data_IF_839154698311
#
_entry.id   IF_839154698311
#
_cell.length_a   1.000
_cell.length_b   1.000
_cell.length_c   1.000
_cell.angle_alpha   90.00
_cell.angle_beta   90.00
_cell.angle_gamma   90.00
#
_symmetry.space_group_name_H-M   'P 1'
#
loop_
_entity.id
_entity.type
_entity.pdbx_description
1 polymer ?
#
# COMPACT_ATOMS: atom_id res chain seq x y z
N UNK A 1 34.20 45.92 -38.31
CA UNK A 1 33.87 47.34 -38.36
C UNK A 1 32.52 47.36 -36.98
N UNK A 2 33.37 48.15 -36.36
CA UNK A 2 32.40 48.72 -35.18
C UNK A 2 30.96 49.74 -34.96
N UNK A 3 30.13 49.60 -34.53
CA UNK A 3 29.57 50.72 -34.62
C UNK A 3 28.90 51.26 -33.18
N UNK A 4 29.35 52.44 -32.38
CA UNK A 4 29.22 52.97 -30.86
C UNK A 4 27.92 53.73 -31.76
N UNK A 5 27.51 54.19 -31.11
CA UNK A 5 26.95 55.30 -30.41
C UNK A 5 26.15 55.49 -29.19
N UNK A 6 26.56 56.67 -28.39
CA UNK A 6 25.94 56.85 -27.35
C UNK A 6 24.67 58.12 -27.12
N UNK A 7 24.85 58.84 -26.23
CA UNK A 7 23.78 58.70 -25.19
C UNK A 7 23.14 59.75 -24.62
N UNK A 8 21.61 59.62 -24.36
CA UNK A 8 20.77 60.93 -23.61
C UNK A 8 20.90 61.22 -22.36
N UNK A 9 21.28 62.70 -22.07
CA UNK A 9 20.66 63.02 -21.01
C UNK A 9 20.02 63.69 -20.17
N UNK A 10 19.96 64.01 -18.90
CA UNK A 10 19.16 64.79 -17.93
C UNK A 10 17.53 64.33 -17.53
N UNK A 11 17.21 64.73 -15.56
CA UNK A 11 17.97 65.46 -15.02
C UNK A 11 16.97 65.27 -13.82
N UNK A 12 17.77 65.44 -12.44
CA UNK A 12 16.85 65.43 -10.85
C UNK A 12 15.54 64.73 -10.59
N UNK A 13 15.97 64.06 -9.57
CA UNK A 13 15.59 64.68 -7.84
C UNK A 13 14.56 65.29 -7.57
N UNK A 14 13.62 64.74 -6.75
CA UNK A 14 12.93 65.57 -6.05
C UNK A 14 12.39 64.53 -4.56
N UNK A 15 13.00 64.62 -3.18
CA UNK A 15 11.93 64.00 -2.06
C UNK A 15 10.95 64.54 -1.86
N UNK A 16 9.75 63.79 -1.49
CA UNK A 16 9.02 64.21 -0.45
C UNK A 16 8.40 62.95 -0.02
N UNK A 17 8.95 63.14 1.53
CA UNK A 17 8.24 62.61 2.30
C UNK A 17 6.87 62.82 2.90
N UNK A 18 6.12 61.47 3.00
CA UNK A 18 4.72 61.25 3.93
C UNK A 18 4.80 60.22 4.95
N UNK A 19 5.24 60.75 6.15
CA UNK A 19 4.70 59.76 7.51
C UNK A 19 3.26 60.14 7.31
N UNK A 20 2.92 58.53 6.91
CA UNK A 20 1.52 58.18 7.24
C UNK A 20 1.70 57.09 8.65
N UNK A 21 0.91 57.88 9.50
CA UNK A 21 0.84 56.72 11.08
C UNK A 21 -0.64 56.67 10.76
N UNK A 22 -0.96 55.01 10.43
CA UNK A 22 -2.31 54.74 10.58
C UNK A 22 -2.33 53.57 11.47
N UNK A 23 -2.32 53.94 12.58
CA UNK A 23 -3.29 53.04 13.66
C UNK A 23 -4.54 52.10 13.03
N UNK A 24 -4.54 51.48 12.33
CA UNK A 24 -5.62 50.38 12.23
C UNK A 24 -4.85 49.03 12.33
N UNK A 25 -6.05 48.17 13.39
CA UNK A 25 -5.55 46.76 14.19
C UNK A 25 -5.81 46.01 12.71
N UNK A 26 -4.77 45.17 13.01
CA UNK A 26 -4.13 44.21 12.67
C UNK A 26 -4.20 43.40 13.59
N UNK A 27 -4.89 42.60 13.78
CA UNK A 27 -4.55 41.40 14.63
C UNK A 27 -4.19 40.09 14.13
N UNK A 28 -2.90 39.63 14.72
CA UNK A 28 -2.24 39.14 14.50
C UNK A 28 -2.70 37.51 13.66
N UNK A 29 -3.32 37.62 12.40
CA UNK A 29 -4.38 36.23 12.41
C UNK A 29 -3.02 34.91 11.78
N UNK A 30 -3.48 34.05 11.90
CA UNK A 30 -2.50 33.23 10.82
C UNK A 30 -1.06 32.55 11.33
N UNK A 31 -1.12 31.98 12.62
CA UNK A 31 -0.50 30.54 12.47
C UNK A 31 -0.73 29.69 11.67
N UNK A 32 0.26 30.13 10.55
CA UNK A 32 0.36 28.69 9.56
C UNK A 32 1.31 27.44 10.09
N UNK A 33 1.68 27.13 11.20
CA UNK A 33 1.72 25.74 11.64
C UNK A 33 1.77 25.09 10.55
N UNK A 34 3.59 24.35 9.72
CA UNK A 34 3.49 23.99 8.94
C UNK A 34 3.18 21.95 9.28
N UNK A 35 1.73 22.35 9.11
CA UNK A 35 1.18 20.44 9.94
C UNK A 35 -0.11 20.44 8.59
N UNK A 36 0.58 20.27 7.45
CA UNK A 36 -0.05 19.80 6.59
C UNK A 36 0.43 18.66 5.62
N UNK A 37 1.70 18.44 5.90
CA UNK A 37 2.66 17.25 5.36
C UNK A 37 2.29 15.78 5.77
N UNK A 38 1.51 15.69 7.15
CA UNK A 38 1.98 14.32 8.08
C UNK A 38 0.59 13.41 7.70
N UNK A 39 -0.92 14.18 6.97
CA UNK A 39 -1.25 13.06 6.58
C UNK A 39 -1.54 12.63 5.24
N UNK A 40 -0.72 12.53 4.39
CA UNK A 40 -0.23 12.39 3.13
C UNK A 40 0.02 11.65 3.07
N UNK A 41 0.67 10.36 3.82
CA UNK A 41 1.54 8.97 3.94
C UNK A 41 1.00 8.19 4.17
N UNK A 42 -0.22 8.23 4.74
CA UNK A 42 -0.61 6.74 4.94
C UNK A 42 -1.39 5.67 3.75
N UNK A 43 -1.71 6.82 2.45
CA UNK A 43 -1.96 5.69 1.57
C UNK A 43 -1.39 5.13 1.00
N UNK A 44 0.07 5.99 1.01
CA UNK A 44 1.58 5.30 0.13
C UNK A 44 1.83 4.10 1.47
N UNK A 45 1.93 4.11 2.55
CA UNK A 45 2.81 3.02 3.71
C UNK A 45 1.68 1.55 3.04
N UNK A 46 0.27 2.12 3.09
CA UNK A 46 -0.35 0.74 2.68
C UNK A 46 -0.10 0.20 1.25
N UNK A 47 0.20 1.18 0.48
CA UNK A 47 0.34 0.27 -1.28
C UNK A 47 1.81 -0.25 -1.01
N UNK A 48 2.62 0.45 -0.14
CA UNK A 48 4.14 -0.17 -0.25
C UNK A 48 3.81 -1.34 0.94
N UNK A 49 3.25 -1.42 1.86
CA UNK A 49 3.46 -3.36 2.46
C UNK A 49 2.07 -4.20 1.49
N UNK A 50 1.29 -3.52 1.09
CA UNK A 50 0.79 -4.54 0.09
C UNK A 50 1.80 -4.83 -1.12
N UNK A 51 2.42 -4.35 -1.54
CA UNK A 51 3.07 -4.59 -2.81
C UNK A 51 4.43 -5.72 -2.02
N UNK A 52 5.21 -5.34 -0.96
CA UNK A 52 6.27 -5.92 -0.73
C UNK A 52 5.39 -7.16 0.13
N UNK A 53 4.19 -7.38 0.54
CA UNK A 53 3.68 -8.97 1.15
C UNK A 53 3.07 -9.16 -0.40
N UNK A 54 2.90 -9.07 -1.16
CA UNK A 54 3.04 -9.75 -2.85
C UNK A 54 4.26 -10.67 -3.00
N UNK A 55 5.58 -9.81 -3.07
CA UNK A 55 6.32 -10.78 -3.53
C UNK A 55 7.07 -11.46 -2.47
N UNK A 56 6.60 -11.51 -0.94
CA UNK A 56 6.90 -12.46 0.02
C UNK A 56 6.35 -13.67 -0.24
N UNK A 57 4.59 -13.30 -0.57
CA UNK A 57 3.62 -14.55 -0.77
C UNK A 57 4.21 -15.44 -2.70
N UNK A 58 4.73 -14.29 -3.09
CA UNK A 58 5.43 -15.24 -4.39
C UNK A 58 6.77 -15.94 -4.18
N UNK A 59 7.40 -15.45 -3.54
CA UNK A 59 8.58 -16.26 -2.75
C UNK A 59 8.88 -17.25 -1.75
N UNK A 60 7.43 -17.34 -1.43
CA UNK A 60 7.06 -18.22 -1.00
C UNK A 60 6.34 -19.30 -1.20
N UNK A 61 5.44 -19.20 -2.99
CA UNK A 61 5.12 -20.17 -3.66
C UNK A 61 6.35 -20.77 -4.05
N UNK A 62 7.07 -20.11 -4.94
CA UNK A 62 7.94 -20.42 -5.44
C UNK A 62 8.84 -21.22 -4.96
N UNK A 63 9.45 -21.34 -3.31
CA UNK A 63 10.01 -21.61 -2.74
C UNK A 63 9.71 -23.03 -2.42
N UNK A 64 8.34 -23.23 -1.71
CA UNK A 64 7.39 -24.55 -1.71
C UNK A 64 7.35 -25.33 -2.75
N UNK A 65 7.09 -24.86 -4.04
CA UNK A 65 7.02 -25.49 -5.23
C UNK A 65 8.37 -26.37 -5.49
N UNK A 66 9.47 -25.31 -5.09
CA UNK A 66 10.37 -26.20 -5.81
C UNK A 66 11.46 -26.66 -4.56
N UNK A 67 10.61 -26.98 -3.01
CA UNK A 67 11.17 -27.27 -2.01
C UNK A 67 10.78 -28.91 -1.99
N UNK A 68 12.50 -29.94 -2.43
CA UNK A 68 12.30 -31.43 -2.11
C UNK A 68 11.10 -32.30 -1.29
N UNK A 69 11.69 -31.92 0.15
CA UNK A 69 10.46 -31.98 1.13
C UNK A 69 9.77 -30.92 1.36
N UNK A 70 8.09 -30.65 0.93
CA UNK A 70 7.13 -30.27 1.40
C UNK A 70 6.76 -29.14 2.96
N UNK A 71 6.91 -30.62 3.81
CA UNK A 71 6.84 -30.13 4.95
C UNK A 71 7.88 -30.00 5.75
N UNK A 72 8.73 -30.15 5.78
CA UNK A 72 10.48 -29.79 6.18
C UNK A 72 10.16 -28.12 5.81
N UNK A 73 9.98 -27.22 4.54
CA UNK A 73 10.17 -26.03 4.32
C UNK A 73 8.84 -25.42 5.03
N UNK A 74 7.53 -26.14 5.18
CA UNK A 74 6.46 -25.42 5.94
C UNK A 74 7.21 -25.09 7.65
N UNK A 75 7.46 -26.06 8.20
CA UNK A 75 8.48 -25.91 9.30
C UNK A 75 8.99 -25.09 9.73
N UNK A 76 10.34 -25.03 8.63
CA UNK A 76 10.87 -23.85 8.78
C UNK A 76 10.53 -22.53 8.37
N UNK A 77 9.35 -22.32 7.12
CA UNK A 77 8.48 -21.52 7.32
C UNK A 77 7.85 -21.03 8.24
N UNK A 78 7.67 -21.47 9.44
CA UNK A 78 7.13 -21.15 10.33
C UNK A 78 5.19 -21.44 10.46
N UNK A 79 5.03 -22.33 9.52
CA UNK A 79 3.69 -22.62 9.12
C UNK A 79 3.11 -23.60 10.44
N UNK A 80 2.15 -23.22 11.13
CA UNK A 80 1.62 -24.40 12.41
C UNK A 80 1.18 -25.59 11.86
N UNK A 81 1.01 -26.38 12.34
CA UNK A 81 0.79 -27.90 11.81
C UNK A 81 -0.51 -27.97 12.65
N UNK A 82 -0.81 -27.43 13.50
CA UNK A 82 -1.99 -27.64 14.44
C UNK A 82 -3.06 -25.72 14.87
N UNK A 83 -4.00 -25.28 14.45
CA UNK A 83 -4.55 -24.39 14.91
C UNK A 83 -5.66 -24.70 15.47
N UNK A 84 -5.93 -23.51 16.79
CA UNK A 84 -7.47 -23.59 17.49
C UNK A 84 -8.57 -23.14 16.20
N UNK A 85 -9.83 -23.98 16.82
CA UNK A 85 -10.64 -23.48 15.64
C UNK A 85 -11.18 -22.33 15.65
N UNK A 86 -11.53 -21.26 14.80
CA UNK A 86 -11.82 -20.14 14.98
C UNK A 86 -13.34 -19.73 15.66
N UNK A 87 -14.14 -21.25 15.61
CA UNK A 87 -14.88 -20.76 16.50
C UNK A 87 -15.16 -21.64 17.92
N UNK A 88 -13.76 -22.06 18.43
CA UNK A 88 -13.31 -22.17 19.81
C UNK A 88 -13.78 -23.69 19.82
N UNK A 89 -13.77 -24.59 18.63
CA UNK A 89 -14.27 -26.27 18.48
C UNK A 89 -12.43 -27.10 18.68
N UNK A 90 -12.58 -28.27 18.60
CA UNK A 90 -11.17 -28.75 18.45
C UNK A 90 -10.31 -28.48 17.53
N UNK A 91 -8.91 -28.68 17.95
CA UNK A 91 -8.03 -28.00 17.41
C UNK A 91 -7.92 -28.98 16.07
N UNK A 92 -7.43 -27.54 14.73
CA UNK A 92 -7.40 -28.67 13.48
C UNK A 92 -6.15 -28.46 13.01
N UNK A 93 -5.94 -29.80 12.59
CA UNK A 93 -4.87 -30.19 11.54
C UNK A 93 -4.73 -30.12 10.26
N UNK A 94 -3.36 -29.39 9.78
CA UNK A 94 -2.89 -29.17 8.83
C UNK A 94 -2.81 -30.46 8.20
N UNK A 95 -3.89 -30.10 6.35
CA UNK A 95 -3.41 -31.49 5.71
C UNK A 95 -3.33 -31.42 4.63
N UNK A 96 -3.73 -30.70 4.05
CA UNK A 96 -3.23 -30.17 2.84
C UNK A 96 -2.65 -28.57 2.47
N UNK A 97 -2.10 -28.14 1.27
CA UNK A 97 -2.18 -27.16 0.81
C UNK A 97 -2.29 -27.08 -0.78
N UNK A 98 -2.99 -25.88 -0.66
CA UNK A 98 -3.82 -25.37 -2.22
C UNK A 98 -3.20 -24.54 -2.87
N UNK A 99 -3.05 -24.96 -4.47
CA UNK A 99 -2.41 -23.79 -4.84
C UNK A 99 -3.75 -23.56 -6.21
N UNK A 100 -3.72 -22.32 -6.22
CA UNK A 100 -4.41 -21.67 -7.14
C UNK A 100 -4.21 -20.69 -7.86
N UNK A 101 -4.19 -20.82 -9.51
CA UNK A 101 -4.69 -20.25 -10.47
C UNK A 101 -5.43 -19.19 -11.06
N UNK A 102 -5.22 -17.63 -10.75
CA UNK A 102 -6.32 -16.20 -10.97
C UNK A 102 -6.12 -15.42 -11.96
N UNK A 103 -7.07 -15.07 -12.70
CA UNK A 103 -6.60 -14.16 -13.65
C UNK A 103 -7.84 -12.72 -13.10
N UNK A 104 -6.91 -11.68 -12.71
CA UNK A 104 -8.04 -10.56 -12.93
C UNK A 104 -8.53 -9.89 -14.04
N UNK A 105 -9.82 -9.66 -14.52
CA UNK A 105 -10.02 -9.73 -15.92
C UNK A 105 -10.34 -8.06 -16.01
N UNK A 106 -10.51 -7.26 -14.23
CA UNK A 106 -10.96 -5.98 -14.35
C UNK A 106 -11.38 -5.33 -13.41
N UNK A 107 -11.70 -4.71 -12.81
CA UNK A 107 -12.44 -3.68 -11.55
C UNK A 107 -13.98 -3.21 -11.80
N UNK A 108 -14.41 -3.27 -10.69
CA UNK A 108 -15.69 -2.93 -10.18
C UNK A 108 -15.78 -1.84 -9.28
N UNK A 109 -16.12 -0.41 -9.51
CA UNK A 109 -16.47 0.56 -8.55
C UNK A 109 -17.57 0.60 -8.17
N UNK A 110 -18.58 1.31 -7.02
CA UNK A 110 -19.78 1.69 -6.94
C UNK A 110 -19.76 2.98 -7.25
N UNK A 111 -21.26 2.95 -8.26
CA UNK A 111 -21.64 4.26 -8.95
C UNK A 111 -22.02 4.89 -7.79
N UNK A 112 -21.67 6.10 -8.14
CA UNK A 112 -22.64 7.44 -7.22
C UNK A 112 -23.57 7.75 -7.46
N UNK A 113 -24.49 7.41 -6.25
CA UNK A 113 -26.30 7.80 -6.10
C UNK A 113 -27.13 6.52 -6.84
N UNK A 114 -26.39 5.40 -7.01
CA UNK A 114 -27.06 4.21 -7.34
C UNK A 114 -26.31 2.92 -7.05
N UNK A 115 -27.55 1.61 -7.40
CA UNK A 115 -27.18 0.47 -6.80
C UNK A 115 -26.41 -0.26 -7.73
N UNK A 116 -25.58 0.64 -8.99
CA UNK A 116 -25.37 -0.44 -9.94
C UNK A 116 -23.82 -0.42 -9.65
N UNK A 117 -22.67 -0.93 -10.13
CA UNK A 117 -21.28 -0.62 -10.54
C UNK A 117 -21.03 -0.53 -11.66
N UNK A 118 -19.67 0.42 -11.99
CA UNK A 118 -18.81 0.54 -12.97
C UNK A 118 -17.95 -0.62 -13.49
N UNK A 119 -18.27 -1.08 -14.11
CA UNK A 119 -16.82 -1.75 -14.60
C UNK A 119 -16.19 -1.31 -15.41
N UNK A 120 -15.04 -1.39 -15.22
CA UNK A 120 -13.24 -1.32 -16.30
C UNK A 120 -13.23 -2.51 -16.44
N UNK A 121 -13.09 -3.34 -17.53
CA UNK A 121 -12.36 -4.32 -17.88
C UNK A 121 -10.58 -3.85 -18.13
N UNK A 122 -10.29 -4.51 -18.01
CA UNK A 122 -8.59 -4.56 -18.09
C UNK A 122 -8.38 -4.74 -19.53
N UNK A 123 -7.39 -3.85 -20.28
CA UNK A 123 -6.71 -4.12 -21.51
C UNK A 123 -5.66 -5.97 -21.55
N UNK A 124 -6.31 -6.49 -22.16
CA UNK A 124 -5.66 -7.99 -22.77
C UNK A 124 -4.24 -8.23 -21.78
N UNK A 125 -3.21 -7.44 -22.42
CA UNK A 125 -2.10 -7.63 -21.66
C UNK A 125 -1.67 -7.06 -20.36
N UNK A 126 -2.59 -6.42 -19.45
CA UNK A 126 -2.89 -6.30 -18.17
C UNK A 126 -3.43 -7.69 -17.53
N UNK A 127 -3.96 -8.59 -18.00
CA UNK A 127 -4.35 -9.26 -17.61
C UNK A 127 -3.32 -10.32 -17.63
N UNK A 128 -2.97 -10.21 -15.50
CA UNK A 128 -1.77 -11.12 -15.69
C UNK A 128 -2.21 -12.19 -14.47
N UNK A 129 -1.64 -13.47 -14.70
CA UNK A 129 -1.61 -14.53 -14.04
C UNK A 129 -1.45 -14.36 -12.63
N UNK A 130 -2.06 -14.90 -11.66
CA UNK A 130 -1.75 -14.72 -10.05
C UNK A 130 -1.75 -15.86 -9.52
N UNK A 131 -0.99 -16.47 -8.91
CA UNK A 131 -0.99 -17.70 -8.26
C UNK A 131 -0.86 -17.31 -6.93
N UNK A 132 -2.50 -18.42 -6.16
CA UNK A 132 -2.42 -17.75 -4.45
C UNK A 132 -2.33 -19.29 -3.89
N UNK A 133 -2.36 -19.25 -2.98
CA UNK A 133 -1.92 -20.81 -1.93
C UNK A 133 -3.22 -20.34 -0.60
N UNK A 134 -3.49 -21.61 -0.49
CA UNK A 134 -4.57 -21.69 0.71
C UNK A 134 -3.69 -22.79 1.57
N UNK A 135 -4.11 -22.76 3.54
CA UNK A 135 -3.54 -23.82 4.15
C UNK A 135 -4.39 -24.43 4.60
N UNK A 136 -5.14 -25.34 4.36
CA UNK A 136 -6.12 -26.27 4.71
C UNK A 136 -5.86 -27.01 5.59
N UNK A 137 -6.89 -26.89 7.11
CA UNK A 137 -7.00 -26.85 8.21
C UNK A 137 -8.20 -27.95 8.63
N UNK A 138 -8.22 -29.10 9.08
CA UNK A 138 -9.50 -30.17 9.18
C UNK A 138 -9.48 -30.43 11.12
N UNK A 139 -10.41 -30.36 11.48
CA UNK A 139 -11.38 -31.17 12.72
C UNK A 139 -12.20 -32.87 11.82
N UNK A 140 -12.51 -33.10 13.14
CA UNK A 140 -13.56 -34.06 12.48
C UNK A 140 -14.75 -33.35 12.06
N UNK A 141 -15.43 -31.98 12.50
CA UNK A 141 -16.48 -31.60 12.21
C UNK A 141 -16.64 -30.51 11.51
N UNK A 142 -15.29 -29.66 10.61
CA UNK A 142 -14.88 -28.45 10.31
C UNK A 142 -14.07 -28.55 9.29
N UNK A 143 -13.72 -28.01 7.95
CA UNK A 143 -12.18 -27.47 7.09
C UNK A 143 -12.41 -25.92 7.32
N UNK A 144 -11.38 -25.34 7.66
CA UNK A 144 -10.60 -24.18 7.67
C UNK A 144 -9.65 -23.84 6.56
N UNK A 145 -9.38 -23.54 5.67
CA UNK A 145 -8.42 -22.47 4.82
C UNK A 145 -7.91 -21.18 5.34
N UNK A 146 -6.54 -21.45 5.20
CA UNK A 146 -5.96 -20.23 5.96
C UNK A 146 -5.38 -19.46 4.47
N UNK A 147 -5.51 -18.18 3.61
CA UNK A 147 -5.04 -17.74 2.85
C UNK A 147 -3.71 -17.47 3.26
N UNK A 148 -2.39 -17.79 2.11
CA UNK A 148 -1.28 -17.58 2.35
C UNK A 148 -0.85 -16.03 3.07
N UNK A 149 -1.43 -14.72 2.18
CA UNK A 149 -1.24 -13.68 2.03
C UNK A 149 -1.62 -13.47 4.06
N UNK A 150 -2.97 -13.70 4.38
CA UNK A 150 -3.26 -13.76 5.68
C UNK A 150 -1.95 -14.35 6.92
N UNK A 151 -1.63 -15.09 6.50
CA UNK A 151 -0.31 -16.08 7.07
C UNK A 151 0.19 -14.92 7.38
N UNK A 152 0.99 -14.78 5.82
CA UNK A 152 2.09 -13.81 5.87
C UNK A 152 2.13 -12.39 6.56
N UNK A 153 1.05 -12.33 6.62
CA UNK A 153 0.30 -10.77 7.67
C UNK A 153 1.03 -10.64 8.83
N UNK A 154 0.65 -12.06 9.59
CA UNK A 154 0.90 -12.12 11.03
C UNK A 154 2.20 -12.83 11.03
N UNK A 155 2.95 -13.16 10.16
CA UNK A 155 4.14 -13.95 10.34
C UNK A 155 5.36 -12.98 10.81
N UNK A 156 6.16 -13.65 11.79
CA UNK A 156 7.20 -12.61 12.09
C UNK A 156 8.39 -12.11 10.57
N UNK A 157 8.52 -12.62 9.81
CA UNK A 157 8.89 -12.67 8.36
C UNK A 157 8.44 -10.96 7.68
N UNK A 158 7.20 -10.96 7.99
CA UNK A 158 6.45 -9.42 7.33
C UNK A 158 6.75 -8.43 8.12
N UNK A 159 7.06 -8.15 9.55
CA UNK A 159 7.37 -7.48 10.76
C UNK A 159 8.45 -6.24 10.29
N UNK A 160 8.19 -5.53 9.82
CA UNK A 160 8.83 -4.47 10.12
C UNK A 160 9.54 -3.99 11.36
N UNK A 161 10.50 -4.41 11.75
CA UNK A 161 11.08 -4.59 13.01
C UNK A 161 12.16 -2.51 12.92
N UNK A 162 11.35 -1.45 12.72
CA UNK A 162 11.79 -0.03 13.04
C UNK A 162 12.86 -0.26 14.10
N UNK A 163 14.28 -0.14 14.01
CA UNK A 163 15.09 -0.34 15.33
C UNK A 163 15.54 1.59 14.73
#
# INVERSE_FOLDING_TARGET
>A
MPHDNAPGHHHHEDSHGHTHDHSDGHAHAGHNHSHAADHLHSHLQEADTAAELHVLTTQFIDGFTAAKDKMSYLRIAGVPLEIAAPDGGPTMKLVDVKLTTEWQVGTASPSFGSRELSYLPYPGPMVTERTNMGLVYVSLDAKHVTDLRSFLQNHSASRKDHA
#
